data_IF_933820481633
#
_entry.id   IF_933820481633
#
_cell.length_a   1.000
_cell.length_b   1.000
_cell.length_c   1.000
_cell.angle_alpha   90.00
_cell.angle_beta   90.00
_cell.angle_gamma   90.00
#
_symmetry.space_group_name_H-M   'P 1'
#
loop_
_entity.id
_entity.type
_entity.pdbx_description
1 polymer ?
#
# COMPACT_ATOMS: atom_id res chain seq x y z
N UNK A 1 -52.01 -5.64 66.23
CA UNK A 1 -50.87 -6.00 65.82
C UNK A 1 -50.46 -5.37 64.55
N UNK A 2 -49.58 -4.42 64.23
CA UNK A 2 -48.77 -3.56 63.46
C UNK A 2 -47.37 -3.37 63.69
N UNK A 3 -46.95 -4.26 62.83
CA UNK A 3 -45.25 -4.59 62.54
C UNK A 3 -45.01 -3.34 61.67
N UNK A 4 -44.23 -2.35 61.75
CA UNK A 4 -43.58 -1.22 61.73
C UNK A 4 -42.32 -1.47 61.15
N UNK A 5 -42.94 -1.35 59.31
CA UNK A 5 -41.89 -1.61 58.45
C UNK A 5 -41.12 -0.42 58.25
N UNK A 6 -40.23 0.15 59.01
CA UNK A 6 -39.36 1.89 59.03
C UNK A 6 -37.86 0.74 57.99
N UNK A 7 -38.14 1.18 56.85
CA UNK A 7 -36.83 0.79 55.66
C UNK A 7 -36.02 2.60 56.64
N UNK A 8 -34.92 1.98 56.73
CA UNK A 8 -33.90 3.73 57.18
C UNK A 8 -33.85 3.99 55.22
N UNK A 9 -33.94 4.79 54.92
CA UNK A 9 -33.86 5.93 54.27
C UNK A 9 -32.71 6.52 54.42
N UNK A 10 -31.80 5.89 54.88
CA UNK A 10 -30.56 6.42 55.36
C UNK A 10 -29.33 6.21 54.63
N UNK A 11 -29.22 6.43 53.56
CA UNK A 11 -28.25 6.04 52.56
C UNK A 11 -28.01 6.36 51.10
N UNK A 12 -29.47 7.14 50.70
CA UNK A 12 -29.53 7.15 48.97
C UNK A 12 -28.51 8.10 48.40
N UNK A 13 -27.99 9.31 49.23
CA UNK A 13 -26.81 10.38 48.56
C UNK A 13 -25.45 9.84 48.66
N UNK A 14 -25.07 8.67 49.26
CA UNK A 14 -24.45 7.88 49.08
C UNK A 14 -24.39 6.93 48.16
N UNK A 15 -25.37 6.57 47.59
CA UNK A 15 -25.47 5.20 46.74
C UNK A 15 -25.23 6.10 45.51
N UNK A 16 -25.69 7.43 45.20
CA UNK A 16 -25.95 8.29 44.13
C UNK A 16 -24.60 8.44 43.89
N UNK A 17 -23.61 9.17 44.38
CA UNK A 17 -22.33 9.52 44.45
C UNK A 17 -21.68 8.32 44.40
N UNK A 18 -21.53 7.30 44.84
CA UNK A 18 -20.71 5.98 44.32
C UNK A 18 -21.04 5.83 42.86
N UNK A 19 -22.86 5.55 42.24
CA UNK A 19 -22.95 5.48 41.06
C UNK A 19 -22.39 6.31 39.65
N UNK A 20 -22.84 7.54 40.05
CA UNK A 20 -22.15 8.58 39.38
C UNK A 20 -20.43 8.63 39.23
N UNK A 21 -19.37 8.48 39.98
CA UNK A 21 -18.36 8.02 39.86
C UNK A 21 -18.10 6.74 39.30
N UNK A 22 -18.58 5.95 39.52
CA UNK A 22 -18.12 4.72 38.91
C UNK A 22 -18.48 5.07 37.37
N UNK A 23 -19.54 5.50 37.08
CA UNK A 23 -19.83 5.85 35.37
C UNK A 23 -19.26 6.55 34.86
N UNK A 24 -18.41 7.93 35.57
CA UNK A 24 -17.49 8.61 35.36
C UNK A 24 -15.67 8.14 35.01
N UNK A 25 -15.84 6.91 35.86
CA UNK A 25 -14.52 6.62 35.80
C UNK A 25 -14.61 5.72 34.52
N UNK A 26 -15.93 4.55 34.62
CA UNK A 26 -15.80 3.85 33.17
C UNK A 26 -15.95 4.46 31.89
N UNK A 27 -16.55 5.96 31.98
CA UNK A 27 -16.54 6.65 31.13
C UNK A 27 -15.19 7.05 30.42
N UNK A 28 -13.97 7.41 31.17
CA UNK A 28 -12.80 7.63 31.25
C UNK A 28 -12.21 6.63 30.67
N UNK A 29 -12.28 5.57 31.18
CA UNK A 29 -11.69 4.20 30.78
C UNK A 29 -11.95 3.51 29.43
N UNK A 30 -13.28 3.94 28.88
CA UNK A 30 -13.96 3.57 27.69
C UNK A 30 -13.15 4.58 26.37
N UNK A 31 -12.99 6.16 27.18
CA UNK A 31 -12.32 6.91 26.64
C UNK A 31 -10.57 6.54 26.19
N UNK A 32 -9.67 6.35 27.19
CA UNK A 32 -8.96 5.71 27.58
C UNK A 32 -8.36 4.60 25.99
N UNK A 33 -9.52 3.73 26.05
CA UNK A 33 -9.04 2.07 25.17
C UNK A 33 -9.71 2.91 23.70
N UNK A 34 -11.02 3.84 23.43
CA UNK A 34 -10.74 4.71 22.36
C UNK A 34 -9.44 5.12 21.69
N UNK A 35 -8.96 5.87 22.26
CA UNK A 35 -7.88 6.81 22.11
C UNK A 35 -6.69 5.72 21.77
N UNK A 36 -6.67 4.91 22.83
CA UNK A 36 -5.60 3.44 22.14
C UNK A 36 -5.33 2.98 20.79
N UNK A 37 -6.93 2.66 20.61
CA UNK A 37 -7.56 2.18 19.42
C UNK A 37 -7.03 2.76 18.13
N UNK A 38 -7.23 4.18 17.98
CA UNK A 38 -7.29 5.02 17.10
C UNK A 38 -5.71 5.49 17.06
N UNK A 39 -4.82 5.48 18.05
CA UNK A 39 -3.51 5.06 18.05
C UNK A 39 -2.75 4.14 16.97
N UNK A 40 -3.30 2.94 17.75
CA UNK A 40 -2.93 1.89 16.49
C UNK A 40 -3.42 1.40 15.39
N UNK A 41 -4.31 2.03 15.30
CA UNK A 41 -5.01 1.95 13.56
C UNK A 41 -4.09 3.08 12.73
N UNK A 42 -3.72 4.12 13.60
CA UNK A 42 -2.98 5.37 12.91
C UNK A 42 -1.19 4.00 12.55
N UNK A 43 -0.96 4.14 13.73
CA UNK A 43 0.57 2.96 13.42
C UNK A 43 0.16 1.85 12.42
N UNK A 44 -0.63 1.33 12.40
CA UNK A 44 -0.69 0.34 11.34
C UNK A 44 -0.86 1.00 9.44
N UNK A 45 -1.85 1.56 9.82
CA UNK A 45 -1.77 2.56 8.37
C UNK A 45 -0.11 3.06 8.03
N UNK A 46 0.51 3.52 9.03
CA UNK A 46 2.10 4.14 8.95
C UNK A 46 2.78 2.50 8.15
N UNK A 47 2.16 2.08 9.30
CA UNK A 47 3.68 0.37 8.59
C UNK A 47 3.17 0.17 7.46
N UNK A 48 1.71 0.06 7.17
CA UNK A 48 1.27 -0.51 5.87
C UNK A 48 1.81 0.11 4.26
N UNK A 49 2.07 1.93 5.03
CA UNK A 49 2.72 2.63 3.82
C UNK A 49 4.45 2.10 3.78
N UNK A 50 4.74 1.94 5.22
CA UNK A 50 5.98 1.76 5.13
C UNK A 50 6.16 0.12 3.94
N UNK A 51 5.15 -0.42 3.95
CA UNK A 51 5.86 -2.11 3.46
C UNK A 51 5.16 -2.13 2.11
N UNK A 52 4.23 -0.73 1.49
CA UNK A 52 4.59 -0.63 0.16
C UNK A 52 5.34 -0.25 -0.35
N UNK A 53 6.21 1.22 0.36
CA UNK A 53 7.46 1.67 -0.37
C UNK A 53 8.50 0.04 -0.15
N UNK A 54 8.69 -0.72 0.74
CA UNK A 54 9.63 -1.99 0.31
C UNK A 54 8.76 -2.56 -0.85
N UNK A 55 7.98 -2.64 -1.19
CA UNK A 55 7.43 -3.69 -2.28
C UNK A 55 7.27 -2.85 -3.41
N UNK A 56 7.53 -1.41 -3.81
CA UNK A 56 8.09 -0.75 -5.18
C UNK A 56 9.05 -0.71 -5.30
N UNK A 57 10.53 -1.02 -3.55
CA UNK A 57 11.80 -1.03 -3.69
C UNK A 57 11.96 -2.00 -4.27
N UNK A 58 11.77 -3.33 -3.48
CA UNK A 58 12.20 -4.91 -4.44
C UNK A 58 11.08 -5.20 -5.51
N UNK A 59 10.38 -4.70 -6.15
CA UNK A 59 9.95 -4.28 -7.97
C UNK A 59 10.99 -4.09 -8.71
N UNK A 60 11.31 -2.80 -7.95
CA UNK A 60 12.69 -2.21 -9.28
C UNK A 60 13.77 -3.14 -8.97
N UNK A 61 14.27 -2.90 -7.50
CA UNK A 61 15.23 -3.54 -7.41
C UNK A 61 15.98 -5.27 -8.33
N UNK A 62 14.65 -5.80 -7.91
CA UNK A 62 14.40 -7.59 -8.94
C UNK A 62 14.77 -6.83 -10.78
N UNK A 63 14.35 -5.88 -11.41
CA UNK A 63 14.50 -5.32 -12.52
C UNK A 63 15.89 -5.10 -12.78
N UNK A 64 16.31 -3.99 -11.71
CA UNK A 64 17.90 -3.59 -11.82
C UNK A 64 18.93 -4.52 -11.36
N UNK A 65 18.79 -6.03 -11.01
CA UNK A 65 19.14 -6.60 -10.71
C UNK A 65 19.45 -7.82 -12.27
N UNK A 66 18.26 -7.97 -12.64
CA UNK A 66 18.52 -9.10 -14.35
C UNK A 66 19.29 -7.96 -15.17
N UNK A 67 18.93 -6.44 -15.30
CA UNK A 67 19.83 -5.57 -16.26
C UNK A 67 20.95 -5.59 -16.04
N UNK A 68 21.34 -5.60 -14.62
CA UNK A 68 22.75 -5.83 -14.45
C UNK A 68 23.42 -7.14 -14.94
N UNK A 69 23.02 -8.11 -14.75
CA UNK A 69 23.02 -9.18 -15.00
C UNK A 69 23.41 -9.53 -16.92
N UNK A 70 22.42 -8.43 -17.63
CA UNK A 70 22.38 -8.66 -19.02
C UNK A 70 23.70 -7.80 -19.03
N UNK A 71 24.13 -6.28 -18.67
CA UNK A 71 25.52 -5.72 -18.89
C UNK A 71 26.52 -6.74 -18.55
N UNK A 72 26.76 -7.58 -17.73
CA UNK A 72 27.66 -8.53 -17.27
C UNK A 72 28.10 -9.56 -18.72
N UNK A 73 27.12 -10.13 -18.82
CA UNK A 73 27.29 -11.26 -20.05
C UNK A 73 27.45 -10.83 -21.38
N UNK A 74 26.93 -9.30 -21.98
CA UNK A 74 27.07 -8.40 -22.98
C UNK A 74 28.80 -7.97 -22.99
N UNK A 75 28.92 -7.85 -21.63
CA UNK A 75 30.37 -7.22 -21.72
C UNK A 75 31.69 -8.19 -21.85
N UNK A 76 30.82 -9.29 -21.51
CA UNK A 76 32.01 -10.43 -21.86
C UNK A 76 32.18 -11.22 -23.14
N UNK A 77 30.91 -10.95 -23.79
CA UNK A 77 30.40 -11.49 -24.97
C UNK A 77 30.95 -10.62 -26.02
N UNK A 78 31.12 -9.23 -25.50
CA UNK A 78 31.41 -8.07 -26.66
C UNK A 78 33.42 -8.23 -26.41
N UNK A 79 33.65 -8.72 -25.66
CA UNK A 79 35.10 -9.17 -25.43
C UNK A 79 35.61 -9.96 -26.52
N UNK A 80 34.73 -11.16 -26.43
CA UNK A 80 35.05 -11.95 -27.57
C UNK A 80 34.57 -12.03 -28.73
N UNK A 81 33.61 -10.78 -29.12
CA UNK A 81 33.87 -10.25 -30.59
C UNK A 81 35.02 -9.79 -30.88
N UNK A 82 35.34 -9.22 -29.84
CA UNK A 82 36.72 -7.76 -30.29
C UNK A 82 37.78 -8.80 -30.50
N UNK A 83 37.92 -9.99 -29.61
CA UNK A 83 39.52 -10.64 -29.47
C UNK A 83 38.99 -11.68 -31.08
N UNK A 84 38.01 -11.86 -31.75
CA UNK A 84 37.85 -12.71 -32.39
C UNK A 84 38.22 -12.01 -33.85
N UNK A 85 37.62 -10.80 -34.01
CA UNK A 85 37.95 -9.88 -34.83
C UNK A 85 39.61 -9.12 -35.15
N UNK A 86 40.03 -8.78 -33.97
CA UNK A 86 41.71 -8.72 -33.97
C UNK A 86 42.58 -9.97 -34.58
N UNK A 87 42.36 -11.03 -33.61
CA UNK A 87 43.24 -12.31 -33.56
C UNK A 87 42.05 -13.70 -34.72
N UNK A 88 41.49 -13.20 -35.07
CA UNK A 88 40.42 -14.24 -36.10
C UNK A 88 40.83 -13.95 -37.22
N UNK A 89 41.60 -13.84 -37.86
CA UNK A 89 42.19 -13.47 -39.52
C UNK A 89 42.23 -14.80 -39.80
N UNK A 90 42.05 -14.90 -40.94
CA UNK A 90 41.49 -16.26 -41.72
C UNK A 90 42.88 -16.39 -43.00
N UNK A 91 43.36 -17.21 -42.88
CA UNK A 91 44.69 -17.15 -44.13
C UNK A 91 44.32 -16.78 -45.60
N UNK A 92 45.27 -16.33 -46.13
CA UNK A 92 44.96 -15.81 -47.51
C UNK A 92 44.39 -16.90 -48.32
N UNK A 93 45.08 -17.75 -48.44
CA UNK A 93 44.12 -19.33 -48.74
C UNK A 93 42.46 -19.63 -49.63
N UNK A 94 41.88 -18.57 -48.04
CA UNK A 94 40.28 -19.13 -47.95
C UNK A 94 39.35 -18.03 -48.96
N UNK A 95 38.64 -18.65 -49.33
CA UNK A 95 37.89 -18.20 -50.39
C UNK A 95 36.75 -16.83 -49.90
N UNK A 96 36.94 -15.64 -50.66
CA UNK A 96 36.38 -14.49 -50.27
C UNK A 96 35.31 -14.60 -49.45
N UNK A 97 34.43 -15.28 -50.23
CA UNK A 97 32.98 -15.40 -49.76
C UNK A 97 32.74 -15.66 -48.02
N UNK A 98 33.45 -16.74 -47.74
CA UNK A 98 34.00 -17.33 -46.17
C UNK A 98 34.56 -16.18 -45.57
N UNK A 99 35.83 -15.47 -45.99
CA UNK A 99 35.93 -13.98 -45.43
C UNK A 99 35.01 -12.77 -45.02
N UNK A 100 34.24 -12.98 -46.27
CA UNK A 100 33.07 -11.80 -46.06
C UNK A 100 31.71 -12.45 -45.31
N UNK A 101 31.45 -13.42 -44.49
CA UNK A 101 30.38 -13.78 -44.04
C UNK A 101 30.65 -14.01 -42.58
N UNK A 102 32.49 -14.02 -42.31
CA UNK A 102 32.81 -14.13 -41.04
C UNK A 102 32.88 -12.45 -40.61
N UNK A 103 33.47 -11.69 -41.88
CA UNK A 103 33.49 -10.10 -41.43
C UNK A 103 32.05 -9.50 -40.69
N UNK A 104 30.91 -10.43 -41.72
CA UNK A 104 29.38 -9.81 -41.65
C UNK A 104 28.76 -9.99 -40.37
N UNK A 105 29.21 -11.84 -40.27
CA UNK A 105 28.76 -12.06 -38.60
C UNK A 105 29.32 -11.56 -37.52
N UNK A 106 30.84 -11.22 -37.47
CA UNK A 106 31.57 -10.73 -36.42
C UNK A 106 31.02 -9.00 -36.06
N UNK A 107 30.56 -8.23 -36.93
CA UNK A 107 30.23 -7.10 -37.04
C UNK A 107 28.71 -6.71 -37.07
N UNK A 108 28.16 -7.75 -37.22
CA UNK A 108 26.56 -7.58 -36.76
C UNK A 108 26.53 -8.28 -34.92
N UNK A 109 27.12 -9.53 -35.27
CA UNK A 109 27.40 -9.38 -33.47
C UNK A 109 27.42 -8.37 -32.37
N UNK A 110 28.91 -8.14 -32.89
CA UNK A 110 29.36 -6.63 -32.05
C UNK A 110 28.21 -5.45 -31.90
N UNK A 111 27.32 -5.10 -33.19
CA UNK A 111 26.09 -4.34 -33.27
C UNK A 111 24.95 -4.61 -32.18
N UNK A 112 24.26 -5.75 -32.55
CA UNK A 112 23.56 -6.55 -31.48
C UNK A 112 24.06 -6.46 -30.25
N UNK A 113 24.93 -7.21 -29.57
CA UNK A 113 25.82 -7.14 -28.34
C UNK A 113 25.72 -5.74 -27.95
N UNK A 114 26.22 -4.30 -28.56
CA UNK A 114 26.38 -2.88 -28.11
C UNK A 114 25.03 -2.43 -28.10
N UNK A 115 24.19 -2.79 -29.02
CA UNK A 115 22.93 -2.20 -28.62
C UNK A 115 21.88 -2.71 -27.56
N UNK A 116 22.32 -3.84 -27.50
CA UNK A 116 21.91 -4.77 -25.64
C UNK A 116 22.77 -4.21 -24.31
N UNK A 117 23.32 -3.36 -24.94
CA UNK A 117 24.14 -2.79 -23.52
C UNK A 117 23.55 -1.78 -23.55
N UNK A 118 23.36 -0.97 -24.84
CA UNK A 118 22.31 0.28 -24.63
C UNK A 118 21.07 0.35 -24.00
N UNK A 119 20.14 -0.44 -24.18
CA UNK A 119 18.86 -1.29 -23.68
C UNK A 119 18.69 -1.18 -22.47
N UNK A 120 19.89 -2.01 -21.64
CA UNK A 120 20.13 -2.54 -20.52
C UNK A 120 20.28 -0.92 -19.71
N UNK A 121 20.69 -0.54 -20.24
CA UNK A 121 21.22 0.80 -19.13
C UNK A 121 20.41 1.55 -19.53
N UNK A 122 19.21 2.06 -20.41
CA UNK A 122 18.63 2.80 -20.57
C UNK A 122 17.42 2.45 -19.75
N UNK A 123 17.02 0.49 -19.52
CA UNK A 123 16.35 0.17 -19.11
C UNK A 123 16.32 0.40 -17.35
N UNK A 124 18.06 0.42 -16.69
CA UNK A 124 17.89 0.33 -15.23
C UNK A 124 17.66 2.40 -15.06
N UNK A 125 18.18 2.93 -15.92
CA UNK A 125 18.24 4.30 -15.34
C UNK A 125 16.95 4.97 -15.13
N UNK A 126 15.93 4.12 -16.40
CA UNK A 126 14.27 4.37 -16.06
C UNK A 126 13.72 3.97 -14.82
N UNK A 127 14.07 2.48 -14.69
CA UNK A 127 13.58 2.05 -13.64
C UNK A 127 13.68 2.56 -12.11
N UNK A 128 15.32 3.29 -12.32
CA UNK A 128 15.56 4.18 -10.70
C UNK A 128 14.48 5.63 -10.99
N UNK A 129 14.59 5.87 -11.95
CA UNK A 129 13.87 7.38 -12.24
C UNK A 129 12.60 6.94 -11.86
N UNK A 130 11.86 6.50 -12.19
CA UNK A 130 10.24 6.10 -11.90
C UNK A 130 10.00 5.75 -10.55
N UNK A 131 11.04 4.71 -10.08
CA UNK A 131 10.89 4.57 -8.22
C UNK A 131 11.19 5.51 -8.03
N UNK A 132 11.82 6.81 -7.62
CA UNK A 132 12.10 7.72 -7.17
C UNK A 132 10.54 8.65 -7.37
N UNK A 133 10.49 8.70 -8.27
CA UNK A 133 9.16 9.38 -8.71
C UNK A 133 7.91 8.50 -7.60
N UNK A 134 7.87 7.53 -7.65
CA UNK A 134 6.52 6.47 -7.08
C UNK A 134 6.70 7.13 -5.64
N UNK A 135 7.84 6.85 -5.06
CA UNK A 135 8.29 7.05 -3.73
C UNK A 135 7.80 8.35 -3.24
N UNK A 136 7.79 9.55 -4.17
CA UNK A 136 7.93 10.83 -3.86
C UNK A 136 6.62 11.33 -3.95
N UNK A 137 6.04 10.99 -5.38
CA UNK A 137 5.00 11.87 -5.91
C UNK A 137 3.75 10.91 -4.68
N UNK A 138 3.60 9.90 -5.13
CA UNK A 138 2.58 8.80 -5.04
C UNK A 138 2.61 8.06 -3.84
N UNK A 139 3.33 7.75 -3.41
CA UNK A 139 3.27 6.65 -1.77
C UNK A 139 4.53 7.84 -1.05
N UNK A 140 3.64 8.77 -0.46
CA UNK A 140 3.53 9.64 0.41
C UNK A 140 2.96 8.82 1.97
N UNK A 141 3.42 9.27 3.22
CA UNK A 141 3.18 8.81 4.59
C UNK A 141 1.89 9.33 4.55
N UNK A 142 1.00 8.58 5.35
CA UNK A 142 -0.37 9.36 5.91
C UNK A 142 0.09 10.19 6.97
N UNK A 143 0.75 10.91 7.06
CA UNK A 143 0.65 12.11 8.36
C UNK A 143 -0.51 12.66 9.19
N UNK A 144 -0.70 11.91 10.04
CA UNK A 144 -2.26 12.44 10.78
C UNK A 144 -1.94 14.03 10.68
N UNK A 145 -3.25 14.79 10.47
CA UNK A 145 -3.32 15.52 10.46
C UNK A 145 -3.78 16.69 11.76
N UNK A 146 -3.35 17.67 12.42
CA UNK A 146 -3.59 18.21 13.83
C UNK A 146 -5.08 18.14 14.13
N UNK A 147 -6.15 18.44 13.06
CA UNK A 147 -7.13 18.10 13.15
C UNK A 147 -7.57 16.64 13.74
N UNK A 148 -6.97 15.75 13.02
CA UNK A 148 -7.25 14.22 13.54
C UNK A 148 -6.44 13.84 15.29
N UNK A 149 -5.78 14.32 15.19
CA UNK A 149 -4.82 14.58 16.44
C UNK A 149 -5.45 14.69 17.55
N UNK A 150 -6.53 16.03 17.10
CA UNK A 150 -7.24 16.69 18.35
C UNK A 150 -8.62 16.44 18.75
N UNK A 151 -9.06 15.31 17.66
CA UNK A 151 -9.83 14.69 17.82
C UNK A 151 -10.25 13.14 18.11
N UNK A 152 -8.52 12.50 18.05
CA UNK A 152 -8.24 11.62 19.17
C UNK A 152 -8.03 12.44 20.58
N UNK A 153 -7.95 13.60 20.99
CA UNK A 153 -8.74 13.98 22.08
C UNK A 153 -9.34 13.79 23.30
N UNK A 154 -9.63 12.85 24.49
CA UNK A 154 -10.74 12.67 24.74
C UNK A 154 -10.88 14.09 25.87
N UNK A 155 -11.79 15.35 25.80
CA UNK A 155 -11.70 16.09 26.68
C UNK A 155 -13.07 15.89 27.77
N UNK A 156 -12.27 15.96 29.20
CA UNK A 156 -12.74 15.76 30.63
C UNK A 156 -14.53 16.18 30.44
N UNK A 157 -14.21 17.93 29.86
CA UNK A 157 -15.88 18.01 29.45
C UNK A 157 -16.90 17.44 28.85
N UNK A 158 -16.18 16.78 28.05
CA UNK A 158 -17.71 16.16 27.26
C UNK A 158 -18.35 14.88 28.23
N UNK A 159 -17.77 14.66 29.38
CA UNK A 159 -18.74 13.89 30.12
C UNK A 159 -20.17 14.84 30.55
N UNK A 160 -19.68 15.80 30.71
CA UNK A 160 -20.77 17.02 31.32
C UNK A 160 -21.91 16.83 30.11
N UNK A 161 -21.59 17.12 29.52
CA UNK A 161 -22.31 17.00 27.48
C UNK A 161 -23.16 15.69 27.54
N UNK A 162 -22.43 14.51 28.35
CA UNK A 162 -23.56 13.37 28.03
C UNK A 162 -25.06 13.40 29.09
N UNK A 163 -25.67 12.41 28.14
CA UNK A 163 -27.17 12.82 28.89
C UNK A 163 -27.18 12.47 30.33
N UNK A 164 -28.44 13.23 31.26
CA UNK A 164 -28.42 12.88 32.58
C UNK A 164 -28.46 11.55 32.87
N UNK A 165 -29.17 10.93 32.11
CA UNK A 165 -29.76 9.77 32.68
C UNK A 165 -28.37 8.35 31.95
N UNK A 166 -27.89 8.74 31.39
CA UNK A 166 -26.59 8.12 30.94
C UNK A 166 -25.58 8.27 32.24
N UNK A 167 -25.65 9.51 32.83
CA UNK A 167 -24.45 10.03 34.34
C UNK A 167 -24.67 9.00 35.43
N UNK A 168 -25.91 8.86 35.21
CA UNK A 168 -26.46 7.74 36.92
C UNK A 168 -26.98 6.48 36.73
N UNK A 169 -26.27 5.78 35.67
CA UNK A 169 -26.75 4.34 35.49
C UNK A 169 -25.90 3.49 36.89
N UNK A 170 -27.24 2.79 36.75
CA UNK A 170 -26.66 1.85 37.90
C UNK A 170 -26.41 0.04 37.15
N UNK A 171 -24.99 -0.23 37.78
CA UNK A 171 -24.32 -1.35 37.05
C UNK A 171 -25.62 -2.66 37.27
N UNK A 172 -25.41 -3.52 36.08
CA UNK A 172 -25.99 -4.96 36.18
C UNK A 172 -27.62 -4.17 36.04
N UNK A 173 -28.49 -3.43 36.94
CA UNK A 173 -30.19 -3.34 36.47
C UNK A 173 -30.32 -2.25 35.86
N UNK A 174 -29.54 -1.48 34.64
CA UNK A 174 -29.95 -0.78 33.51
C UNK A 174 -30.31 -0.93 33.03
N UNK A 175 -29.54 -2.36 32.38
CA UNK A 175 -29.59 -2.99 30.58
C UNK A 175 -28.53 -2.35 30.06
N UNK A 176 -28.38 -3.20 28.93
CA UNK A 176 -27.33 -3.21 27.71
C UNK A 176 -27.25 -1.16 27.70
N UNK A 177 -25.80 -0.97 27.48
CA UNK A 177 -25.61 0.52 27.09
C UNK A 177 -26.73 1.30 26.00
N UNK A 178 -27.13 0.00 24.58
CA UNK A 178 -27.84 0.24 23.30
C UNK A 178 -28.95 1.36 23.24
N UNK A 179 -29.40 0.67 24.79
CA UNK A 179 -30.86 1.02 25.38
C UNK A 179 -31.04 2.40 25.52
N UNK A 180 -30.25 3.25 26.19
CA UNK A 180 -30.35 4.43 26.45
C UNK A 180 -29.80 5.18 25.45
N UNK A 181 -28.66 4.96 24.27
CA UNK A 181 -28.73 5.95 23.21
C UNK A 181 -29.60 6.08 22.10
N UNK A 182 -30.01 5.04 21.71
CA UNK A 182 -31.17 4.66 20.90
C UNK A 182 -32.31 5.96 20.92
N UNK A 183 -32.39 6.43 22.20
CA UNK A 183 -33.82 6.98 22.66
C UNK A 183 -33.22 8.48 21.99
N UNK A 184 -32.11 9.11 21.63
CA UNK A 184 -31.57 10.47 21.22
C UNK A 184 -31.41 10.49 19.53
N UNK A 185 -31.24 9.39 19.01
CA UNK A 185 -31.01 9.52 17.73
C UNK A 185 -32.65 9.88 16.61
N UNK A 186 -33.19 9.92 17.33
CA UNK A 186 -34.97 9.62 16.99
C UNK A 186 -35.54 11.59 17.12
N UNK A 187 -34.31 12.23 17.69
CA UNK A 187 -34.73 13.42 18.26
C UNK A 187 -34.09 14.73 17.67
N UNK A 188 -32.68 14.31 17.23
CA UNK A 188 -31.37 14.89 16.89
C UNK A 188 -30.84 14.82 15.27
N UNK A 189 -31.71 14.65 14.65
CA UNK A 189 -31.12 14.38 13.06
C UNK A 189 -31.72 15.99 12.18
N UNK A 190 -31.54 17.00 12.47
CA UNK A 190 -32.32 18.20 12.01
C UNK A 190 -31.23 19.28 12.24
N UNK A 191 -30.32 19.30 12.65
CA UNK A 191 -29.34 19.91 12.82
C UNK A 191 -27.63 20.01 12.79
N UNK A 192 -26.92 20.60 11.43
CA UNK A 192 -25.42 20.34 11.00
C UNK A 192 -25.33 19.77 9.54
N UNK A 193 -25.06 19.95 8.96
CA UNK A 193 -24.56 19.95 7.53
C UNK A 193 -23.63 20.96 7.43
N UNK A 194 -22.37 21.12 7.57
CA UNK A 194 -21.43 21.69 7.29
C UNK A 194 -21.25 21.36 5.50
N UNK A 195 -20.88 22.78 4.65
CA UNK A 195 -21.25 22.42 3.25
C UNK A 195 -19.07 22.20 3.35
N UNK A 196 -18.73 21.06 3.37
CA UNK A 196 -17.53 20.94 2.57
C UNK A 196 -17.50 21.10 1.44
N UNK A 197 -16.82 21.92 0.58
CA UNK A 197 -16.67 21.94 -0.83
C UNK A 197 -15.81 21.50 -1.55
N UNK A 198 -15.98 20.01 -2.12
CA UNK A 198 -15.64 19.34 -2.42
C UNK A 198 -15.74 18.91 -4.00
N UNK A 199 -13.74 19.72 -4.11
CA UNK A 199 -13.59 19.60 -5.65
C UNK A 199 -13.05 18.19 -5.86
N UNK A 200 -14.02 18.08 -6.62
CA UNK A 200 -14.28 16.54 -8.23
C UNK A 200 -12.72 15.83 -7.86
N UNK A 201 -12.65 14.58 -7.87
CA UNK A 201 -12.51 13.88 -8.85
C UNK A 201 -13.04 12.32 -8.59
N UNK A 202 -13.37 11.73 -9.99
CA UNK A 202 -14.90 10.77 -9.85
C UNK A 202 -14.10 9.29 -9.39
N UNK A 203 -15.20 8.46 -9.16
CA UNK A 203 -14.97 7.22 -9.21
C UNK A 203 -15.82 6.39 -8.46
N UNK A 204 -16.83 6.03 -8.59
CA UNK A 204 -18.00 5.10 -8.52
C UNK A 204 -18.89 5.48 -7.22
N UNK A 205 -19.81 5.73 -7.53
CA UNK A 205 -21.94 5.67 -6.62
C UNK A 205 -21.19 4.35 -6.61
N UNK A 206 -20.96 3.65 -5.36
CA UNK A 206 -21.36 2.75 -4.52
C UNK A 206 -22.98 3.22 -3.79
N UNK A 207 -24.13 2.58 -4.73
CA UNK A 207 -25.31 2.61 -3.69
C UNK A 207 -25.17 2.35 -2.11
N UNK A 208 -24.50 2.93 -1.31
CA UNK A 208 -24.95 2.65 0.44
C UNK A 208 -26.35 2.23 0.37
N UNK A 209 -26.99 0.77 0.33
CA UNK A 209 -28.03 0.16 0.69
C UNK A 209 -28.40 -0.02 1.71
N UNK A 210 -29.03 0.75 2.64
CA UNK A 210 -29.80 1.24 3.62
C UNK A 210 -29.61 -0.12 4.74
N UNK A 211 -28.31 -0.34 5.72
CA UNK A 211 -28.40 -1.11 6.63
C UNK A 211 -28.09 0.52 8.03
N UNK A 212 -29.05 1.62 7.91
CA UNK A 212 -28.91 2.04 9.04
C UNK A 212 -29.54 1.29 10.17
N UNK A 213 -30.19 0.10 10.28
CA UNK A 213 -30.85 -0.84 11.44
C UNK A 213 -29.61 -1.14 12.59
N UNK A 214 -28.81 -1.00 12.31
CA UNK A 214 -27.32 -1.46 12.98
C UNK A 214 -26.84 -0.28 13.85
N UNK A 215 -27.30 0.85 13.19
CA UNK A 215 -26.58 2.15 13.99
C UNK A 215 -26.92 2.25 15.40
N UNK A 216 -27.87 1.59 15.63
CA UNK A 216 -28.70 1.77 17.14
C UNK A 216 -28.15 0.96 18.51
N UNK A 217 -27.06 0.28 17.93
CA UNK A 217 -26.29 -0.67 18.73
C UNK A 217 -24.95 -0.36 19.51
N UNK A 218 -24.26 1.01 18.68
CA UNK A 218 -23.42 1.74 18.95
C UNK A 218 -23.17 3.45 18.84
N UNK A 219 -23.65 4.31 19.48
CA UNK A 219 -24.07 5.28 18.99
C UNK A 219 -22.24 6.32 19.28
N UNK A 220 -21.68 5.29 19.06
CA UNK A 220 -20.34 6.22 18.97
C UNK A 220 -19.58 5.28 17.79
N UNK A 221 -20.12 4.72 17.38
CA UNK A 221 -19.42 3.77 16.02
C UNK A 221 -17.87 3.04 16.51
N UNK A 222 -17.89 2.29 18.27
CA UNK A 222 -16.90 1.66 18.53
C UNK A 222 -16.70 0.38 18.26
N UNK A 223 -18.05 -0.59 17.70
CA UNK A 223 -18.27 -1.91 17.77
C UNK A 223 -18.40 -2.28 16.13
N UNK A 224 -18.44 -0.98 15.06
CA UNK A 224 -18.20 -1.21 13.57
C UNK A 224 -17.21 -2.50 13.50
N UNK A 225 -17.83 -3.42 12.78
CA UNK A 225 -17.13 -4.32 12.38
C UNK A 225 -15.79 -3.80 11.05
N UNK A 226 -14.75 -4.05 11.26
CA UNK A 226 -13.68 -3.28 10.17
C UNK A 226 -13.45 -3.97 8.84
N UNK A 227 -14.21 -5.16 8.63
CA UNK A 227 -14.53 -5.62 7.34
C UNK A 227 -14.87 -4.97 6.16
N UNK A 228 -15.32 -3.64 7.06
CA UNK A 228 -15.53 -2.90 5.66
C UNK A 228 -14.51 -1.76 4.79
N UNK A 229 -13.43 -1.82 6.30
CA UNK A 229 -12.39 -1.00 5.68
C UNK A 229 -11.27 -1.50 5.15
N UNK A 230 -11.10 -1.20 3.97
CA UNK A 230 -10.44 -1.96 2.54
C UNK A 230 -8.81 -2.01 2.70
N UNK A 231 -8.67 -1.16 3.78
CA UNK A 231 -6.78 -1.62 4.91
C UNK A 231 -6.90 -2.32 5.62
N UNK A 232 -7.68 -3.48 6.51
CA UNK A 232 -7.56 -4.09 6.85
C UNK A 232 -8.28 -5.42 6.36
N UNK A 233 -8.89 -5.77 5.27
CA UNK A 233 -9.06 -7.04 4.60
C UNK A 233 -7.66 -7.91 4.27
N UNK A 234 -8.00 -9.23 4.63
CA UNK A 234 -7.25 -10.49 4.13
C UNK A 234 -7.09 -10.81 3.06
N UNK A 235 -6.36 -9.65 2.33
CA UNK A 235 -6.49 -9.90 0.86
C UNK A 235 -5.31 -10.75 0.31
N UNK A 236 -5.72 -12.17 -0.08
CA UNK A 236 -5.11 -13.56 -0.36
C UNK A 236 -5.05 -13.20 -1.59
N UNK A 237 -3.68 -13.54 -2.59
CA UNK A 237 -3.53 -13.96 -3.94
C UNK A 237 -4.26 -12.98 -4.96
N UNK A 238 -4.93 -13.14 -5.61
CA UNK A 238 -5.46 -12.31 -7.16
C UNK A 238 -5.90 -10.91 -6.73
N UNK A 239 -6.41 -10.62 -5.06
CA UNK A 239 -6.70 -9.42 -5.01
C UNK A 239 -5.54 -8.46 -5.03
N UNK A 240 -4.79 -8.66 -4.27
CA UNK A 240 -3.14 -8.23 -3.98
C UNK A 240 -2.73 -7.75 -5.45
N UNK A 241 -2.89 -8.17 -6.74
CA UNK A 241 -2.98 -7.27 -8.00
C UNK A 241 -3.49 -6.50 -8.45
N UNK A 242 -4.58 -6.10 -7.58
CA UNK A 242 -6.31 -5.41 -7.89
C UNK A 242 -5.46 -3.94 -6.74
N UNK A 243 -4.61 -3.90 -6.14
CA UNK A 243 -4.15 -2.70 -4.74
C UNK A 243 -3.66 -1.73 -5.89
N UNK A 244 -4.11 -0.58 -5.33
CA UNK A 244 -3.68 0.94 -6.19
C UNK A 244 -2.24 0.41 -6.48
N UNK A 245 -1.62 0.77 -5.15
CA UNK A 245 0.28 0.70 -5.87
C UNK A 245 0.23 -0.29 -6.73
N UNK A 246 0.28 -1.39 -7.11
CA UNK A 246 0.64 -2.42 -7.62
C UNK A 246 0.02 -2.05 -8.87
N UNK A 247 -1.12 -1.28 -9.20
CA UNK A 247 -1.44 -0.67 -11.04
C UNK A 247 -0.94 0.28 -10.56
N UNK A 248 -0.63 1.05 -10.19
CA UNK A 248 0.24 2.38 -10.20
C UNK A 248 1.48 1.94 -10.63
N UNK A 249 2.20 0.44 -10.25
CA UNK A 249 4.03 -0.04 -10.56
C UNK A 249 3.50 -1.05 -11.53
N UNK A 250 2.74 -1.43 -12.39
CA UNK A 250 2.37 -1.89 -13.54
C UNK A 250 2.45 -0.68 -15.07
N UNK A 251 1.88 0.50 -14.30
CA UNK A 251 1.66 1.52 -15.20
C UNK A 251 3.15 1.80 -15.96
N UNK A 252 3.81 2.35 -14.44
CA UNK A 252 4.85 2.42 -14.68
C UNK A 252 5.72 1.42 -15.75
N UNK A 253 5.95 0.64 -14.84
CA UNK A 253 6.26 -0.53 -15.83
C UNK A 253 6.73 -0.84 -17.45
N UNK A 254 5.26 -0.57 -18.16
CA UNK A 254 5.00 -0.07 -19.40
C UNK A 254 6.59 0.41 -19.95
N UNK A 255 7.17 1.88 -19.40
CA UNK A 255 8.25 2.62 -19.73
C UNK A 255 9.39 1.93 -19.88
N UNK A 256 9.53 0.93 -19.21
CA UNK A 256 11.17 0.59 -19.14
C UNK A 256 10.89 -0.98 -19.57
N UNK A 257 9.42 -1.96 -19.93
CA UNK A 257 9.41 -3.40 -20.16
C UNK A 257 9.96 -3.29 -21.66
N UNK A 258 9.80 -2.69 -22.32
CA UNK A 258 9.95 -2.94 -23.78
C UNK A 258 11.76 -2.68 -23.80
N UNK A 259 12.31 -2.10 -23.20
CA UNK A 259 13.62 -2.17 -23.04
C UNK A 259 14.17 -3.54 -23.07
N UNK A 260 13.55 -3.79 -21.76
CA UNK A 260 13.83 -4.90 -21.39
C UNK A 260 13.81 -6.00 -22.06
N UNK A 261 12.44 -6.30 -22.91
CA UNK A 261 12.25 -7.18 -23.63
C UNK A 261 12.90 -6.74 -25.28
N UNK A 262 13.53 -5.72 -25.55
CA UNK A 262 14.39 -5.66 -26.63
C UNK A 262 15.57 -6.02 -26.89
N UNK A 263 16.17 -5.52 -24.82
CA UNK A 263 17.56 -6.08 -25.35
C UNK A 263 17.99 -7.80 -25.18
N UNK A 264 16.64 -8.34 -24.50
CA UNK A 264 16.47 -10.20 -24.59
C UNK A 264 16.70 -10.46 -26.04
N UNK A 265 15.70 -9.89 -26.70
CA UNK A 265 16.17 -10.59 -28.15
C UNK A 265 17.38 -9.70 -28.65
N UNK A 266 17.78 -9.05 -28.65
CA UNK A 266 19.00 -8.16 -28.91
C UNK A 266 19.98 -9.35 -28.81
N UNK A 267 20.35 -9.28 -27.80
CA UNK A 267 20.96 -10.40 -26.98
C UNK A 267 21.17 -11.81 -27.65
N UNK A 268 19.92 -12.23 -28.29
CA UNK A 268 19.75 -13.74 -28.66
C UNK A 268 20.44 -13.63 -30.40
N UNK A 269 19.75 -12.83 -30.65
CA UNK A 269 20.48 -12.44 -32.16
C UNK A 269 22.17 -12.43 -32.14
N UNK A 270 22.63 -11.55 -31.22
CA UNK A 270 24.14 -10.69 -30.83
C UNK A 270 24.78 -12.44 -30.84
N UNK A 271 24.11 -13.40 -29.96
CA UNK A 271 24.92 -14.42 -29.50
C UNK A 271 24.99 -15.39 -30.89
N UNK A 272 23.57 -15.74 -31.73
CA UNK A 272 23.45 -16.34 -32.83
C UNK A 272 24.61 -15.82 -33.91
N UNK A 273 24.53 -14.57 -33.97
CA UNK A 273 25.58 -13.92 -35.03
C UNK A 273 27.25 -14.36 -34.67
N UNK A 274 27.38 -13.74 -33.13
CA UNK A 274 28.46 -14.25 -33.05
C UNK A 274 28.94 -16.14 -32.98
N UNK A 275 27.89 -16.99 -32.75
CA UNK A 275 27.97 -18.51 -32.62
C UNK A 275 28.17 -18.83 -34.60
N UNK A 276 27.98 -17.97 -35.34
CA UNK A 276 27.93 -18.07 -37.20
C UNK A 276 29.00 -17.65 -37.32
N UNK A 277 29.83 -16.50 -36.84
CA UNK A 277 30.81 -16.05 -36.85
C UNK A 277 32.10 -17.18 -36.65
N UNK A 278 31.84 -18.14 -35.34
CA UNK A 278 33.05 -19.30 -34.94
C UNK A 278 33.01 -20.16 -36.27
N UNK A 279 31.76 -20.45 -36.55
CA UNK A 279 31.65 -21.49 -37.37
C UNK A 279 31.89 -21.02 -38.74
N UNK A 280 32.15 -19.85 -38.74
CA UNK A 280 32.93 -19.63 -40.51
C UNK A 280 34.42 -19.47 -40.14
N UNK A 281 34.82 -19.25 -38.90
CA UNK A 281 36.04 -19.36 -38.28
C UNK A 281 36.70 -21.15 -38.74
N UNK A 282 35.95 -21.93 -38.12
CA UNK A 282 36.18 -23.26 -38.18
C UNK A 282 36.12 -23.76 -39.74
N UNK A 283 35.40 -23.13 -40.33
CA UNK A 283 35.26 -23.47 -42.09
C UNK A 283 36.61 -23.45 -42.67
N UNK A 284 36.80 -21.89 -42.28
CA UNK A 284 38.13 -21.50 -43.15
C UNK A 284 39.86 -21.58 -42.56
#
# INVERSE_FOLDING_TARGET
>A
MALASGVAMASVPGMLKKAFEYNRDNFMEDREQRMKKEFAEMKYKITQAGLWREDVRDFVSLTEMKMSLYLIVNVLLLGFTMTLWCEGQLPESTPDWLVMGNQTATVSAFAFLLLTVWLAMHASVAAQAYQTRVLTQLVRLPIPTWNEIEACRTAASEFEKVNSRQMFRVPFAAGKQENYAAGNTAAGAAATTCPVASGNTGGHSQEVTADHASLAADPWGLERRGDDIYELGEYSGMEVAKLRHMKLMRQAAVYWQTYDAFARVSMSVGINQLMLAMIYYILG
#
